data_IF_762945310522
#
_entry.id   IF_762945310522
#
_cell.length_a   1.000
_cell.length_b   1.000
_cell.length_c   1.000
_cell.angle_alpha   90.00
_cell.angle_beta   90.00
_cell.angle_gamma   90.00
#
_symmetry.space_group_name_H-M   'P 1'
#
loop_
_entity.id
_entity.type
_entity.pdbx_description
1 polymer ?
2 polymer ?
3 non-polymer ?
4 non-polymer ?
5 non-polymer ?
6 non-polymer ?
7 water ?
#
# COMPACT_ATOMS: atom_id res chain seq x y z
N UNK A 1 -24.11 6.42 5.79
CA UNK A 1 -22.88 7.14 5.50
C UNK A 1 -23.14 8.62 5.20
N UNK A 2 -22.25 9.48 5.67
CA UNK A 2 -22.40 10.92 5.53
C UNK A 2 -22.38 11.39 4.08
N UNK A 3 -21.80 10.58 3.17
CA UNK A 3 -21.77 10.92 1.75
C UNK A 3 -22.91 10.31 0.93
N UNK A 4 -23.84 9.63 1.60
CA UNK A 4 -24.96 8.98 0.93
C UNK A 4 -25.85 9.89 0.11
N UNK A 5 -25.92 11.17 0.50
CA UNK A 5 -26.76 12.12 -0.21
C UNK A 5 -26.08 12.86 -1.36
N UNK A 6 -24.76 12.68 -1.55
CA UNK A 6 -24.05 13.38 -2.61
C UNK A 6 -23.92 12.52 -3.87
N UNK A 7 -24.08 13.16 -5.04
CA UNK A 7 -23.88 12.49 -6.31
C UNK A 7 -22.48 11.87 -6.44
N UNK A 8 -22.42 10.70 -7.07
CA UNK A 8 -21.14 10.07 -7.38
C UNK A 8 -20.19 11.04 -8.07
N UNK A 9 -20.64 11.71 -9.14
CA UNK A 9 -19.77 12.60 -9.90
C UNK A 9 -19.26 13.78 -9.05
N UNK A 10 -20.09 14.27 -8.13
CA UNK A 10 -19.71 15.35 -7.23
C UNK A 10 -18.64 14.89 -6.21
N UNK A 11 -18.78 13.66 -5.72
CA UNK A 11 -17.79 13.08 -4.83
C UNK A 11 -16.43 12.96 -5.52
N UNK A 12 -16.43 12.55 -6.79
CA UNK A 12 -15.19 12.43 -7.55
C UNK A 12 -14.58 13.81 -7.78
N UNK A 13 -15.41 14.77 -8.19
CA UNK A 13 -14.97 16.14 -8.35
C UNK A 13 -14.33 16.70 -7.08
N UNK A 14 -14.98 16.47 -5.93
CA UNK A 14 -14.46 17.01 -4.67
C UNK A 14 -13.21 16.27 -4.19
N UNK A 15 -13.09 14.97 -4.51
CA UNK A 15 -11.84 14.27 -4.24
C UNK A 15 -10.66 14.94 -4.96
N UNK A 16 -10.86 15.34 -6.23
CA UNK A 16 -9.82 16.00 -6.99
C UNK A 16 -9.46 17.37 -6.40
N UNK A 17 -10.47 18.11 -5.95
CA UNK A 17 -10.26 19.37 -5.25
C UNK A 17 -9.48 19.20 -3.94
N UNK A 18 -9.86 18.19 -3.16
CA UNK A 18 -9.20 17.89 -1.89
C UNK A 18 -7.73 17.52 -2.11
N UNK A 19 -7.44 16.75 -3.18
CA UNK A 19 -6.06 16.46 -3.53
C UNK A 19 -5.26 17.74 -3.78
N UNK A 20 -5.82 18.67 -4.57
CA UNK A 20 -5.14 19.92 -4.87
C UNK A 20 -4.88 20.76 -3.61
N UNK A 21 -5.82 20.69 -2.66
CA UNK A 21 -5.71 21.40 -1.39
C UNK A 21 -4.92 20.66 -0.31
N UNK A 22 -4.40 19.46 -0.67
CA UNK A 22 -3.69 18.62 0.28
C UNK A 22 -4.52 18.27 1.53
N UNK A 23 -5.81 18.01 1.30
CA UNK A 23 -6.76 17.65 2.35
C UNK A 23 -7.09 16.16 2.18
N UNK A 24 -6.15 15.30 2.60
CA UNK A 24 -6.23 13.88 2.25
C UNK A 24 -7.27 13.10 3.05
N UNK A 25 -7.57 13.51 4.28
CA UNK A 25 -8.66 12.89 5.04
C UNK A 25 -9.98 13.13 4.32
N UNK A 26 -10.25 14.36 3.87
CA UNK A 26 -11.44 14.64 3.09
C UNK A 26 -11.46 13.82 1.80
N UNK A 27 -10.32 13.78 1.11
CA UNK A 27 -10.21 13.06 -0.16
C UNK A 27 -10.62 11.60 0.03
N UNK A 28 -10.12 10.98 1.11
CA UNK A 28 -10.43 9.59 1.40
C UNK A 28 -11.92 9.40 1.70
N UNK A 29 -12.52 10.31 2.48
CA UNK A 29 -13.93 10.22 2.76
C UNK A 29 -14.79 10.34 1.49
N UNK A 30 -14.40 11.25 0.59
CA UNK A 30 -15.13 11.41 -0.65
C UNK A 30 -15.04 10.13 -1.50
N UNK A 31 -13.83 9.54 -1.57
CA UNK A 31 -13.65 8.34 -2.37
C UNK A 31 -14.34 7.13 -1.74
N UNK A 32 -14.34 7.03 -0.41
CA UNK A 32 -15.14 6.02 0.26
C UNK A 32 -16.61 6.14 -0.15
N UNK A 33 -17.12 7.38 -0.13
CA UNK A 33 -18.48 7.65 -0.55
C UNK A 33 -18.73 7.19 -1.98
N UNK A 34 -17.79 7.48 -2.88
CA UNK A 34 -17.93 7.08 -4.27
C UNK A 34 -17.96 5.56 -4.42
N UNK A 35 -17.07 4.85 -3.72
CA UNK A 35 -17.08 3.39 -3.75
C UNK A 35 -18.43 2.83 -3.29
N UNK A 36 -18.97 3.41 -2.22
CA UNK A 36 -20.22 2.91 -1.64
C UNK A 36 -21.45 3.13 -2.52
N UNK A 37 -21.33 3.88 -3.62
CA UNK A 37 -22.39 3.98 -4.60
C UNK A 37 -22.64 2.65 -5.31
N UNK A 38 -21.63 1.76 -5.27
CA UNK A 38 -21.78 0.40 -5.74
C UNK A 38 -21.35 0.12 -7.18
N UNK A 39 -21.01 1.17 -7.93
CA UNK A 39 -20.51 1.02 -9.29
C UNK A 39 -19.01 0.71 -9.27
N UNK A 40 -18.54 0.01 -10.30
CA UNK A 40 -17.11 -0.21 -10.44
C UNK A 40 -16.38 1.13 -10.65
N UNK A 41 -15.07 1.14 -10.36
CA UNK A 41 -14.25 2.33 -10.53
C UNK A 41 -13.42 2.26 -11.80
N UNK A 42 -13.30 3.40 -12.48
CA UNK A 42 -12.33 3.54 -13.56
C UNK A 42 -10.87 3.57 -13.07
N UNK A 43 -9.91 3.52 -14.00
CA UNK A 43 -8.50 3.59 -13.66
C UNK A 43 -8.18 4.87 -12.87
N UNK A 44 -8.65 6.00 -13.38
CA UNK A 44 -8.42 7.29 -12.73
C UNK A 44 -9.02 7.32 -11.33
N UNK A 45 -10.22 6.78 -11.17
CA UNK A 45 -10.90 6.70 -9.88
C UNK A 45 -10.19 5.78 -8.88
N UNK A 46 -9.70 4.63 -9.35
CA UNK A 46 -8.86 3.78 -8.51
C UNK A 46 -7.63 4.53 -8.01
N UNK A 47 -7.01 5.33 -8.89
CA UNK A 47 -5.87 6.14 -8.48
C UNK A 47 -6.22 7.15 -7.39
N UNK A 48 -7.41 7.78 -7.50
CA UNK A 48 -7.81 8.74 -6.48
C UNK A 48 -7.99 8.04 -5.13
N UNK A 49 -8.59 6.85 -5.15
CA UNK A 49 -8.80 6.06 -3.94
C UNK A 49 -7.46 5.74 -3.29
N UNK A 50 -6.52 5.24 -4.12
CA UNK A 50 -5.19 4.88 -3.67
C UNK A 50 -4.41 6.04 -3.06
N UNK A 51 -4.34 7.16 -3.77
CA UNK A 51 -3.62 8.34 -3.29
C UNK A 51 -4.18 8.81 -1.95
N UNK A 52 -5.50 8.86 -1.83
CA UNK A 52 -6.13 9.40 -0.63
C UNK A 52 -5.75 8.57 0.58
N UNK A 53 -5.96 7.26 0.51
CA UNK A 53 -5.71 6.43 1.68
C UNK A 53 -4.21 6.23 1.94
N UNK A 54 -3.39 6.22 0.88
CA UNK A 54 -1.95 6.09 1.08
C UNK A 54 -1.42 7.27 1.89
N UNK A 55 -1.89 8.48 1.57
CA UNK A 55 -1.49 9.67 2.31
C UNK A 55 -1.95 9.64 3.77
N UNK A 56 -3.20 9.23 4.01
CA UNK A 56 -3.72 9.16 5.36
C UNK A 56 -2.92 8.15 6.17
N UNK A 57 -2.80 6.91 5.67
CA UNK A 57 -2.11 5.89 6.45
C UNK A 57 -0.62 6.20 6.54
N UNK A 58 -0.07 6.90 5.53
CA UNK A 58 1.33 7.29 5.55
C UNK A 58 1.67 8.19 6.74
N UNK A 59 0.79 9.16 7.02
CA UNK A 59 0.93 10.02 8.18
C UNK A 59 0.88 9.24 9.50
N UNK A 60 -0.06 8.29 9.57
CA UNK A 60 -0.23 7.49 10.77
C UNK A 60 0.99 6.61 11.01
N UNK A 61 1.52 6.01 9.94
CA UNK A 61 2.68 5.13 10.04
C UNK A 61 3.89 5.92 10.52
N UNK A 62 4.10 7.12 9.96
CA UNK A 62 5.23 7.94 10.38
C UNK A 62 5.09 8.30 11.86
N UNK A 63 3.87 8.65 12.28
CA UNK A 63 3.64 9.02 13.68
C UNK A 63 3.87 7.82 14.60
N UNK A 64 3.34 6.66 14.21
CA UNK A 64 3.49 5.44 15.00
C UNK A 64 4.96 5.10 15.22
N UNK A 65 5.78 5.29 14.18
CA UNK A 65 7.20 4.98 14.25
C UNK A 65 7.93 5.88 15.24
N UNK A 66 7.61 7.18 15.22
CA UNK A 66 8.18 8.12 16.18
C UNK A 66 7.88 7.69 17.60
N UNK A 67 6.60 7.43 17.88
CA UNK A 67 6.12 7.06 19.21
C UNK A 67 6.67 5.71 19.66
N UNK A 68 6.75 4.74 18.74
CA UNK A 68 7.29 3.42 19.08
C UNK A 68 8.75 3.52 19.48
N UNK A 69 9.51 4.36 18.76
CA UNK A 69 10.91 4.59 19.07
C UNK A 69 11.10 5.22 20.45
N UNK A 70 10.27 6.20 20.78
CA UNK A 70 10.29 6.81 22.12
C UNK A 70 9.95 5.78 23.20
N UNK A 71 8.95 4.93 22.91
CA UNK A 71 8.51 3.92 23.86
C UNK A 71 9.62 2.90 24.11
N UNK A 72 10.27 2.43 23.04
CA UNK A 72 11.36 1.48 23.17
C UNK A 72 12.51 2.04 24.02
N UNK A 73 12.83 3.32 23.82
CA UNK A 73 13.88 3.97 24.59
C UNK A 73 13.53 4.12 26.07
N UNK A 74 12.24 4.28 26.39
CA UNK A 74 11.80 4.39 27.78
C UNK A 74 11.91 3.07 28.53
N UNK A 75 11.86 1.95 27.80
CA UNK A 75 11.93 0.61 28.39
C UNK A 75 13.32 -0.02 28.33
N UNK A 76 14.37 0.82 28.40
CA UNK A 76 15.73 0.35 28.57
C UNK A 76 16.13 0.44 30.04
N UNK A 77 17.30 -0.12 30.36
CA UNK A 77 17.89 0.03 31.69
C UNK A 77 18.52 1.42 31.79
N UNK A 78 18.29 2.08 32.94
CA UNK A 78 18.78 3.44 33.16
C UNK A 78 17.74 4.52 32.85
N UNK A 79 16.77 4.19 31.98
CA UNK A 79 15.68 5.10 31.64
C UNK A 79 14.77 5.33 32.84
N UNK A 80 14.43 6.60 33.07
CA UNK A 80 13.56 6.99 34.17
C UNK A 80 12.11 6.65 33.83
N UNK A 81 11.34 6.25 34.85
CA UNK A 81 9.94 5.89 34.69
C UNK A 81 9.08 7.13 34.47
N UNK A 82 8.34 7.17 33.35
CA UNK A 82 7.52 8.33 33.03
C UNK A 82 6.02 8.04 33.02
N UNK A 83 5.62 6.85 33.50
CA UNK A 83 4.22 6.50 33.58
C UNK A 83 3.68 5.93 32.27
N UNK A 84 2.34 5.76 32.17
CA UNK A 84 1.72 5.07 31.05
C UNK A 84 1.50 5.87 29.76
N UNK A 85 1.89 7.16 29.77
CA UNK A 85 1.46 8.08 28.74
C UNK A 85 1.99 7.76 27.34
N UNK A 86 3.27 7.37 27.23
CA UNK A 86 3.86 7.05 25.93
C UNK A 86 3.14 5.86 25.30
N UNK A 87 2.99 4.78 26.08
CA UNK A 87 2.25 3.61 25.64
C UNK A 87 0.81 3.94 25.25
N UNK A 88 0.12 4.71 26.10
CA UNK A 88 -1.26 5.07 25.84
C UNK A 88 -1.39 5.79 24.49
N UNK A 89 -0.51 6.76 24.25
CA UNK A 89 -0.63 7.57 23.05
C UNK A 89 -0.20 6.78 21.80
N UNK A 90 0.85 5.95 21.93
CA UNK A 90 1.17 5.03 20.85
C UNK A 90 0.00 4.08 20.51
N UNK A 91 -0.67 3.56 21.54
CA UNK A 91 -1.85 2.72 21.34
C UNK A 91 -2.99 3.47 20.64
N UNK A 92 -3.17 4.75 20.98
CA UNK A 92 -4.19 5.57 20.34
C UNK A 92 -3.94 5.70 18.83
N UNK A 93 -2.72 6.09 18.48
CA UNK A 93 -2.37 6.23 17.07
C UNK A 93 -2.48 4.88 16.36
N UNK A 94 -1.97 3.82 17.01
CA UNK A 94 -2.06 2.46 16.47
C UNK A 94 -3.50 2.02 16.17
N UNK A 95 -4.42 2.29 17.11
CA UNK A 95 -5.81 1.94 16.91
C UNK A 95 -6.41 2.68 15.72
N UNK A 96 -6.07 3.97 15.55
CA UNK A 96 -6.59 4.75 14.44
C UNK A 96 -6.05 4.22 13.11
N UNK A 97 -4.76 3.89 13.10
CA UNK A 97 -4.12 3.27 11.94
C UNK A 97 -4.82 1.96 11.55
N UNK A 98 -5.07 1.09 12.55
CA UNK A 98 -5.74 -0.17 12.29
C UNK A 98 -7.14 0.08 11.75
N UNK A 99 -7.80 1.14 12.23
CA UNK A 99 -9.12 1.49 11.74
C UNK A 99 -9.16 1.88 10.27
N UNK A 100 -8.15 2.64 9.82
CA UNK A 100 -8.02 3.03 8.42
C UNK A 100 -7.78 1.77 7.57
N UNK A 101 -6.88 0.90 8.01
CA UNK A 101 -6.61 -0.35 7.30
C UNK A 101 -7.87 -1.19 7.16
N UNK A 102 -8.62 -1.35 8.27
CA UNK A 102 -9.86 -2.10 8.26
C UNK A 102 -10.90 -1.49 7.32
N UNK A 103 -10.97 -0.16 7.28
CA UNK A 103 -11.88 0.51 6.35
C UNK A 103 -11.54 0.17 4.89
N UNK A 104 -10.26 0.25 4.53
CA UNK A 104 -9.86 -0.04 3.16
C UNK A 104 -10.15 -1.50 2.82
N UNK A 105 -9.75 -2.42 3.72
CA UNK A 105 -9.95 -3.83 3.47
C UNK A 105 -11.43 -4.15 3.35
N UNK A 106 -12.24 -3.40 4.10
CA UNK A 106 -13.69 -3.53 4.03
C UNK A 106 -14.26 -3.15 2.67
N UNK A 107 -13.76 -2.04 2.10
CA UNK A 107 -14.16 -1.63 0.76
C UNK A 107 -13.76 -2.65 -0.29
N UNK A 108 -12.55 -3.22 -0.16
CA UNK A 108 -12.07 -4.22 -1.10
C UNK A 108 -12.94 -5.48 -1.04
N UNK A 109 -13.33 -5.87 0.17
CA UNK A 109 -14.12 -7.07 0.37
C UNK A 109 -15.61 -6.87 0.08
N UNK A 110 -16.07 -5.61 0.11
CA UNK A 110 -17.47 -5.28 -0.07
C UNK A 110 -17.66 -4.04 -0.96
N UNK A 111 -17.51 -4.16 -2.28
CA UNK A 111 -17.38 -5.41 -3.03
C UNK A 111 -16.45 -5.25 -4.23
N UNK A 112 -15.38 -4.46 -4.07
CA UNK A 112 -14.53 -4.09 -5.20
C UNK A 112 -13.84 -5.28 -5.86
N UNK A 113 -13.27 -6.19 -5.06
CA UNK A 113 -12.52 -7.30 -5.61
C UNK A 113 -13.42 -8.26 -6.38
N UNK A 114 -14.57 -8.62 -5.80
CA UNK A 114 -15.41 -9.64 -6.42
C UNK A 114 -16.01 -9.20 -7.76
N UNK A 115 -16.13 -7.88 -7.98
CA UNK A 115 -16.63 -7.39 -9.26
C UNK A 115 -15.52 -7.07 -10.27
N UNK A 116 -14.26 -7.19 -9.85
CA UNK A 116 -13.12 -6.82 -10.69
C UNK A 116 -12.67 -8.01 -11.54
N UNK A 117 -12.98 -7.94 -12.84
CA UNK A 117 -12.70 -9.03 -13.78
C UNK A 117 -11.55 -8.79 -14.75
N UNK A 118 -11.24 -7.53 -15.02
CA UNK A 118 -10.10 -7.21 -15.87
C UNK A 118 -8.80 -7.26 -15.06
N UNK A 119 -7.69 -7.59 -15.74
CA UNK A 119 -6.41 -7.72 -15.06
C UNK A 119 -5.99 -6.44 -14.32
N UNK A 120 -6.16 -5.28 -14.97
CA UNK A 120 -5.72 -4.03 -14.39
C UNK A 120 -6.45 -3.74 -13.06
N UNK A 121 -7.76 -3.94 -13.03
CA UNK A 121 -8.52 -3.69 -11.82
C UNK A 121 -8.28 -4.75 -10.75
N UNK A 122 -8.31 -6.04 -11.14
CA UNK A 122 -8.13 -7.11 -10.17
C UNK A 122 -6.75 -7.10 -9.53
N UNK A 123 -5.68 -6.92 -10.35
CA UNK A 123 -4.33 -6.86 -9.80
C UNK A 123 -4.16 -5.64 -8.89
N UNK A 124 -4.69 -4.47 -9.29
CA UNK A 124 -4.60 -3.28 -8.47
C UNK A 124 -5.22 -3.52 -7.09
N UNK A 125 -6.45 -4.05 -7.08
CA UNK A 125 -7.14 -4.25 -5.81
C UNK A 125 -6.47 -5.30 -4.92
N UNK A 126 -5.95 -6.39 -5.51
CA UNK A 126 -5.28 -7.41 -4.72
C UNK A 126 -3.95 -6.90 -4.17
N UNK A 127 -3.24 -6.07 -4.95
CA UNK A 127 -2.07 -5.39 -4.44
C UNK A 127 -2.43 -4.51 -3.24
N UNK A 128 -3.53 -3.76 -3.35
CA UNK A 128 -3.97 -2.90 -2.26
C UNK A 128 -4.27 -3.71 -1.00
N UNK A 129 -4.96 -4.85 -1.17
CA UNK A 129 -5.25 -5.74 -0.08
C UNK A 129 -3.96 -6.20 0.60
N UNK A 130 -2.97 -6.63 -0.20
CA UNK A 130 -1.65 -6.96 0.32
C UNK A 130 -1.02 -5.83 1.13
N UNK A 131 -1.07 -4.62 0.57
CA UNK A 131 -0.46 -3.45 1.18
C UNK A 131 -1.06 -3.14 2.56
N UNK A 132 -2.39 -3.17 2.68
CA UNK A 132 -3.04 -2.80 3.93
C UNK A 132 -2.92 -3.89 4.99
N UNK A 133 -2.84 -5.17 4.57
CA UNK A 133 -2.46 -6.21 5.52
C UNK A 133 -1.01 -6.04 5.95
N UNK A 134 -0.13 -5.57 5.04
CA UNK A 134 1.25 -5.30 5.39
C UNK A 134 1.34 -4.19 6.44
N UNK A 135 0.54 -3.13 6.30
CA UNK A 135 0.56 -2.07 7.31
C UNK A 135 0.04 -2.55 8.65
N UNK A 136 -0.98 -3.41 8.65
CA UNK A 136 -1.41 -4.06 9.88
C UNK A 136 -0.28 -4.91 10.49
N UNK A 137 0.48 -5.61 9.64
CA UNK A 137 1.57 -6.44 10.14
C UNK A 137 2.70 -5.64 10.79
N UNK A 138 2.92 -4.41 10.30
CA UNK A 138 3.96 -3.54 10.84
C UNK A 138 3.76 -3.25 12.33
N UNK A 139 2.51 -3.23 12.79
CA UNK A 139 2.21 -2.90 14.19
C UNK A 139 1.72 -4.09 15.00
N UNK A 140 1.63 -5.27 14.38
CA UNK A 140 1.09 -6.45 15.02
C UNK A 140 2.15 -7.10 15.91
N UNK A 141 1.73 -7.60 17.08
CA UNK A 141 2.65 -8.27 18.00
C UNK A 141 2.09 -9.51 18.68
N UNK A 142 0.80 -9.82 18.44
CA UNK A 142 0.08 -10.78 19.23
C UNK A 142 -0.13 -12.14 18.55
N UNK A 143 -1.22 -12.82 18.92
CA UNK A 143 -1.56 -14.12 18.39
C UNK A 143 -1.83 -14.11 16.88
N UNK A 144 -2.25 -12.95 16.35
CA UNK A 144 -2.65 -12.86 14.95
C UNK A 144 -1.58 -12.26 14.02
N UNK A 145 -0.38 -11.97 14.53
CA UNK A 145 0.68 -11.46 13.66
C UNK A 145 0.93 -12.41 12.49
N UNK A 146 1.01 -13.72 12.78
CA UNK A 146 1.26 -14.70 11.74
C UNK A 146 0.14 -14.75 10.72
N UNK A 147 -1.12 -14.70 11.18
CA UNK A 147 -2.25 -14.78 10.26
C UNK A 147 -2.32 -13.51 9.42
N UNK A 148 -1.99 -12.35 9.99
CA UNK A 148 -1.97 -11.11 9.23
C UNK A 148 -0.92 -11.17 8.12
N UNK A 149 0.28 -11.66 8.46
CA UNK A 149 1.34 -11.84 7.48
C UNK A 149 0.89 -12.78 6.37
N UNK A 150 0.24 -13.89 6.71
CA UNK A 150 -0.19 -14.81 5.68
C UNK A 150 -1.28 -14.23 4.78
N UNK A 151 -2.14 -13.38 5.35
CA UNK A 151 -3.15 -12.68 4.57
C UNK A 151 -2.51 -11.74 3.53
N UNK A 152 -1.49 -10.99 3.96
CA UNK A 152 -0.75 -10.16 3.03
C UNK A 152 -0.11 -10.99 1.91
N UNK A 153 0.62 -12.04 2.31
CA UNK A 153 1.30 -12.89 1.35
C UNK A 153 0.33 -13.46 0.32
N UNK A 154 -0.83 -13.95 0.79
CA UNK A 154 -1.85 -14.56 -0.05
C UNK A 154 -2.40 -13.59 -1.10
N UNK A 155 -2.66 -12.35 -0.68
CA UNK A 155 -3.16 -11.34 -1.60
C UNK A 155 -2.11 -10.98 -2.65
N UNK A 156 -0.87 -10.72 -2.22
CA UNK A 156 0.22 -10.42 -3.13
C UNK A 156 0.45 -11.57 -4.13
N UNK A 157 0.35 -12.81 -3.64
CA UNK A 157 0.62 -13.97 -4.48
C UNK A 157 -0.43 -14.12 -5.59
N UNK A 158 -1.72 -13.94 -5.24
CA UNK A 158 -2.80 -14.03 -6.21
C UNK A 158 -2.64 -12.94 -7.27
N UNK A 159 -2.28 -11.73 -6.82
CA UNK A 159 -2.01 -10.62 -7.72
C UNK A 159 -0.85 -10.93 -8.65
N UNK A 160 0.24 -11.51 -8.10
CA UNK A 160 1.41 -11.84 -8.90
C UNK A 160 1.04 -12.85 -9.98
N UNK A 161 0.26 -13.88 -9.61
CA UNK A 161 -0.07 -14.93 -10.57
C UNK A 161 -0.86 -14.36 -11.76
N UNK A 162 -1.80 -13.45 -11.49
CA UNK A 162 -2.59 -12.83 -12.55
C UNK A 162 -1.71 -11.93 -13.40
N UNK A 163 -0.87 -11.11 -12.74
CA UNK A 163 -0.06 -10.14 -13.46
C UNK A 163 0.91 -10.81 -14.44
N UNK A 164 1.47 -11.97 -14.05
CA UNK A 164 2.43 -12.65 -14.90
C UNK A 164 1.76 -13.29 -16.12
N UNK A 165 0.50 -13.71 -15.95
CA UNK A 165 -0.28 -14.28 -17.04
C UNK A 165 -0.83 -13.22 -18.00
N UNK A 166 -1.25 -12.07 -17.46
CA UNK A 166 -2.10 -11.16 -18.20
C UNK A 166 -1.50 -9.82 -18.58
N UNK A 167 -0.34 -9.45 -18.01
CA UNK A 167 0.26 -8.15 -18.24
C UNK A 167 1.70 -8.26 -18.74
N UNK A 168 2.18 -7.30 -19.56
CA UNK A 168 3.60 -7.28 -19.94
C UNK A 168 4.49 -6.94 -18.75
N UNK A 169 5.77 -7.37 -18.76
CA UNK A 169 6.67 -7.11 -17.63
C UNK A 169 6.94 -5.65 -17.30
N UNK A 170 6.63 -4.74 -18.23
CA UNK A 170 6.78 -3.31 -17.99
C UNK A 170 5.52 -2.61 -17.50
N UNK A 171 4.40 -3.33 -17.40
CA UNK A 171 3.17 -2.69 -16.94
C UNK A 171 3.38 -2.06 -15.57
N UNK A 172 3.09 -0.76 -15.36
CA UNK A 172 3.34 -0.13 -14.06
C UNK A 172 2.68 -0.78 -12.85
N UNK A 173 1.46 -1.31 -13.03
CA UNK A 173 0.79 -1.99 -11.94
C UNK A 173 1.57 -3.27 -11.58
N UNK A 174 1.94 -4.06 -12.59
CA UNK A 174 2.76 -5.25 -12.39
C UNK A 174 4.08 -4.89 -11.68
N UNK A 175 4.76 -3.84 -12.15
CA UNK A 175 5.99 -3.41 -11.52
C UNK A 175 5.81 -2.95 -10.08
N UNK A 176 4.77 -2.15 -9.83
CA UNK A 176 4.53 -1.66 -8.48
C UNK A 176 4.16 -2.77 -7.48
N UNK A 177 3.41 -3.75 -7.98
CA UNK A 177 3.10 -4.93 -7.20
C UNK A 177 4.37 -5.68 -6.80
N UNK A 178 5.25 -5.94 -7.78
CA UNK A 178 6.48 -6.66 -7.48
C UNK A 178 7.39 -5.89 -6.52
N UNK A 179 7.50 -4.58 -6.70
CA UNK A 179 8.21 -3.74 -5.75
C UNK A 179 7.67 -3.94 -4.33
N UNK A 180 6.36 -3.78 -4.15
CA UNK A 180 5.79 -3.89 -2.81
C UNK A 180 5.88 -5.29 -2.23
N UNK A 181 5.71 -6.34 -3.06
CA UNK A 181 5.91 -7.69 -2.59
C UNK A 181 7.35 -7.95 -2.15
N UNK A 182 8.34 -7.37 -2.86
CA UNK A 182 9.73 -7.47 -2.45
C UNK A 182 9.96 -6.77 -1.10
N UNK A 183 9.29 -5.63 -0.87
CA UNK A 183 9.36 -4.95 0.42
C UNK A 183 8.74 -5.81 1.52
N UNK A 184 7.59 -6.44 1.24
CA UNK A 184 7.00 -7.40 2.16
C UNK A 184 8.03 -8.45 2.59
N UNK A 185 8.70 -9.07 1.60
CA UNK A 185 9.65 -10.12 1.91
C UNK A 185 10.80 -9.65 2.79
N UNK A 186 11.33 -8.46 2.49
CA UNK A 186 12.49 -7.94 3.20
C UNK A 186 12.13 -7.43 4.60
N UNK A 187 11.06 -6.65 4.68
CA UNK A 187 10.75 -5.88 5.88
C UNK A 187 9.80 -6.61 6.85
N UNK A 188 8.97 -7.52 6.33
CA UNK A 188 7.95 -8.18 7.14
C UNK A 188 8.19 -9.67 7.36
N UNK A 189 8.54 -10.38 6.27
CA UNK A 189 8.60 -11.83 6.28
C UNK A 189 9.98 -12.42 6.62
N UNK A 190 10.94 -11.56 6.93
CA UNK A 190 12.30 -11.99 7.24
C UNK A 190 12.89 -12.87 6.13
N UNK A 191 12.65 -12.47 4.87
CA UNK A 191 13.12 -13.22 3.71
C UNK A 191 13.90 -12.32 2.76
N UNK A 192 15.07 -11.77 3.18
CA UNK A 192 15.79 -10.84 2.31
C UNK A 192 16.22 -11.47 0.98
N UNK A 193 16.58 -12.75 0.98
CA UNK A 193 16.99 -13.39 -0.26
C UNK A 193 15.84 -13.48 -1.28
N UNK A 194 14.62 -13.78 -0.81
CA UNK A 194 13.45 -13.78 -1.67
C UNK A 194 13.20 -12.37 -2.23
N UNK A 195 13.36 -11.36 -1.36
CA UNK A 195 13.22 -9.96 -1.76
C UNK A 195 14.17 -9.57 -2.88
N UNK A 196 15.46 -9.90 -2.71
CA UNK A 196 16.48 -9.58 -3.69
C UNK A 196 16.21 -10.30 -5.01
N UNK A 197 15.88 -11.58 -4.92
CA UNK A 197 15.61 -12.39 -6.11
C UNK A 197 14.46 -11.81 -6.92
N UNK A 198 13.36 -11.48 -6.24
CA UNK A 198 12.21 -10.90 -6.91
C UNK A 198 12.54 -9.56 -7.55
N UNK A 199 13.22 -8.69 -6.81
CA UNK A 199 13.60 -7.38 -7.34
C UNK A 199 14.46 -7.49 -8.59
N UNK A 200 15.47 -8.37 -8.55
CA UNK A 200 16.38 -8.59 -9.67
C UNK A 200 15.67 -9.14 -10.91
N UNK A 201 14.89 -10.22 -10.74
CA UNK A 201 14.17 -10.81 -11.86
C UNK A 201 13.18 -9.82 -12.47
N UNK A 202 12.46 -9.09 -11.62
CA UNK A 202 11.52 -8.09 -12.10
C UNK A 202 12.21 -7.03 -12.95
N UNK A 203 13.34 -6.54 -12.46
CA UNK A 203 14.09 -5.50 -13.13
C UNK A 203 14.57 -5.98 -14.50
N UNK A 204 15.18 -7.17 -14.52
CA UNK A 204 15.77 -7.69 -15.74
C UNK A 204 14.70 -7.97 -16.81
N UNK A 205 13.55 -8.50 -16.42
CA UNK A 205 12.50 -8.80 -17.38
C UNK A 205 11.85 -7.52 -17.91
N UNK A 206 11.77 -6.49 -17.07
CA UNK A 206 11.28 -5.20 -17.56
C UNK A 206 12.27 -4.58 -18.55
N UNK A 207 13.56 -4.60 -18.19
CA UNK A 207 14.60 -4.05 -19.04
C UNK A 207 14.47 -4.59 -20.46
N UNK A 208 14.24 -5.91 -20.58
CA UNK A 208 14.17 -6.59 -21.86
C UNK A 208 12.92 -6.28 -22.67
N UNK A 209 11.91 -5.63 -22.07
CA UNK A 209 10.67 -5.32 -22.74
C UNK A 209 10.50 -3.82 -23.05
N UNK A 210 11.44 -2.99 -22.58
CA UNK A 210 11.39 -1.56 -22.77
C UNK A 210 11.33 -1.13 -24.23
N UNK A 211 11.95 -1.92 -25.13
CA UNK A 211 11.99 -1.58 -26.55
C UNK A 211 10.62 -1.52 -27.21
N UNK A 212 9.61 -2.17 -26.61
CA UNK A 212 8.25 -2.20 -27.15
C UNK A 212 7.42 -0.96 -26.87
N UNK A 213 7.94 -0.07 -26.00
CA UNK A 213 7.17 1.02 -25.44
C UNK A 213 7.33 2.36 -26.18
N UNK A 214 6.29 3.19 -26.09
CA UNK A 214 6.39 4.59 -26.46
C UNK A 214 7.24 5.39 -25.47
N UNK A 215 7.56 6.63 -25.84
CA UNK A 215 8.32 7.50 -24.96
C UNK A 215 7.65 7.69 -23.60
N UNK A 216 6.33 7.94 -23.59
CA UNK A 216 5.63 8.17 -22.34
C UNK A 216 5.57 6.93 -21.46
N UNK A 217 5.29 5.76 -22.05
CA UNK A 217 5.23 4.52 -21.30
C UNK A 217 6.60 4.13 -20.76
N UNK A 218 7.64 4.39 -21.57
CA UNK A 218 9.02 4.18 -21.13
C UNK A 218 9.33 4.97 -19.87
N UNK A 219 8.91 6.24 -19.83
CA UNK A 219 9.17 7.06 -18.65
C UNK A 219 8.48 6.48 -17.43
N UNK A 220 7.23 6.05 -17.59
CA UNK A 220 6.48 5.44 -16.50
C UNK A 220 7.14 4.19 -15.93
N UNK A 221 7.49 3.25 -16.83
CA UNK A 221 8.11 2.00 -16.40
C UNK A 221 9.48 2.20 -15.74
N UNK A 222 10.33 3.07 -16.32
CA UNK A 222 11.67 3.24 -15.81
C UNK A 222 11.70 3.91 -14.43
N UNK A 223 10.71 4.77 -14.15
CA UNK A 223 10.59 5.35 -12.83
C UNK A 223 10.48 4.27 -11.74
N UNK A 224 9.66 3.25 -11.97
CA UNK A 224 9.50 2.20 -10.98
C UNK A 224 10.71 1.29 -10.93
N UNK A 225 11.30 1.03 -12.10
CA UNK A 225 12.50 0.22 -12.18
C UNK A 225 13.63 0.81 -11.33
N UNK A 226 13.73 2.15 -11.31
CA UNK A 226 14.73 2.80 -10.49
C UNK A 226 14.54 2.52 -9.00
N UNK A 227 13.28 2.40 -8.56
CA UNK A 227 13.01 2.08 -7.17
C UNK A 227 13.44 0.65 -6.82
N UNK A 228 13.23 -0.31 -7.74
CA UNK A 228 13.76 -1.65 -7.53
C UNK A 228 15.28 -1.61 -7.37
N UNK A 229 15.97 -0.84 -8.24
CA UNK A 229 17.41 -0.70 -8.15
C UNK A 229 17.86 -0.04 -6.84
N UNK A 230 17.12 0.98 -6.41
CA UNK A 230 17.42 1.66 -5.15
C UNK A 230 17.36 0.66 -3.98
N UNK A 231 16.35 -0.21 -3.98
CA UNK A 231 16.24 -1.22 -2.94
C UNK A 231 17.36 -2.24 -3.04
N UNK A 232 17.64 -2.74 -4.23
CA UNK A 232 18.76 -3.66 -4.40
C UNK A 232 20.08 -3.09 -3.89
N UNK A 233 20.30 -1.79 -4.09
CA UNK A 233 21.49 -1.11 -3.59
C UNK A 233 21.52 -1.07 -2.06
N UNK A 234 20.36 -0.81 -1.46
CA UNK A 234 20.20 -0.78 -0.01
C UNK A 234 20.40 -2.17 0.58
N UNK A 235 19.98 -3.22 -0.16
CA UNK A 235 19.94 -4.57 0.36
C UNK A 235 21.22 -5.37 0.16
N UNK A 236 22.08 -4.95 -0.78
CA UNK A 236 23.29 -5.68 -1.12
C UNK A 236 24.52 -4.80 -0.97
N UNK B 1 17.92 2.79 7.02
CA UNK B 1 16.72 3.33 6.38
C UNK B 1 15.85 2.20 5.83
N UNK B 2 14.55 2.50 5.71
CA UNK B 2 13.57 1.52 5.28
C UNK B 2 13.51 1.42 3.75
N UNK B 3 13.12 0.23 3.28
CA UNK B 3 12.92 0.00 1.86
C UNK B 3 11.88 0.96 1.29
N UNK B 4 12.03 1.26 0.00
CA UNK B 4 11.10 2.09 -0.74
C UNK B 4 9.99 1.24 -1.35
N UNK B 6 5.96 1.56 -3.46
CA UNK B 6 5.46 2.34 -4.57
C UNK B 6 4.97 3.71 -4.09
N UNK B 7 5.37 4.81 -4.75
CA UNK B 7 4.88 6.14 -4.36
C UNK B 7 3.53 6.48 -4.97
N UNK B 8 3.01 7.67 -4.63
CA UNK B 8 1.85 8.25 -5.28
C UNK B 8 2.24 8.94 -6.59
N UNK B 9 1.48 8.71 -7.66
CA UNK B 9 1.74 9.34 -8.95
C UNK B 9 0.65 10.37 -9.28
#
# INVERSE_FOLDING_TARGET
GAMGSMERASLIQKAKLAEQAERYEDMAAFMKGAVEKGEELSCEERNLLSVAYKNVVGGQRAAWRVLSSIEQKSNEEGSEEKGPEVREYREKVETELQGVCDTVLGLLDSHLIKEAGDAESRVFYLKMKGDYYRYLAEVATGDDKKRIIDSARSAYQEAMDISKKEMPPTNPIRLGLALNFSVFHYEIANSPEEAISLAKTTFDEAMADLHTLSEDSYKDSTLIMQLLRDNLTLWT
QRSTXTPNV
#
